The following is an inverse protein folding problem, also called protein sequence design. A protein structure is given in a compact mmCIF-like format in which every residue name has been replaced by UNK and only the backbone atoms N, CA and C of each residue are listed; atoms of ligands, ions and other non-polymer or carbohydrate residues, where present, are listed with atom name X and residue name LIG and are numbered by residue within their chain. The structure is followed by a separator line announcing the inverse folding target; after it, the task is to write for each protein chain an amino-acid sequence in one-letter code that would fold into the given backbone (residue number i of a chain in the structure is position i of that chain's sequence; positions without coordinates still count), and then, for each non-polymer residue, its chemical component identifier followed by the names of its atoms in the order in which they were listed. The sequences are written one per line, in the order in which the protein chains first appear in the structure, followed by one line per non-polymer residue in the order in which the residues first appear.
data_IF_021109516974
#
_entry.id   IF_021109516974
#
_cell.length_a   1.000
_cell.length_b   1.000
_cell.length_c   1.000
_cell.angle_alpha   90.00
_cell.angle_beta   90.00
_cell.angle_gamma   90.00
#
_symmetry.space_group_name_H-M   'P 1'
#
loop_
_entity.id
_entity.type
_entity.pdbx_description
1 polymer ?
#
# COMPACT_ATOMS: atom_id res chain seq x y z
N UNK A 1 -9.94 -5.29 -2.99
CA UNK A 1 -8.26 -4.99 -3.88
C UNK A 1 -7.52 -6.59 -3.28
N UNK A 2 -6.74 -6.92 -3.88
CA UNK A 2 -5.64 -8.40 -3.72
C UNK A 2 -4.34 -7.36 -3.35
N UNK A 3 -3.32 -6.90 -1.99
CA UNK A 3 -2.47 -7.03 -2.24
C UNK A 3 -1.12 -8.30 -2.52
N UNK A 4 -1.98 -9.22 -2.79
CA UNK A 4 -1.81 -10.35 -2.93
C UNK A 4 -1.02 -10.40 -4.87
N UNK A 5 -1.47 -9.53 -5.21
CA UNK A 5 -0.95 -9.43 -6.93
C UNK A 5 -1.58 -8.46 -7.38
N UNK A 6 -0.48 -7.61 -7.45
CA UNK A 6 -0.02 -6.20 -7.85
C UNK A 6 0.04 -5.89 -8.96
N UNK A 7 -1.02 -5.34 -9.98
CA UNK A 7 -1.14 -4.85 -11.11
C UNK A 7 -1.42 -3.08 -11.33
N UNK A 8 0.47 -2.83 -11.08
CA UNK A 8 -0.05 -0.83 -11.07
C UNK A 8 -0.23 -0.11 -12.29
N UNK A 9 -0.86 -0.68 -13.01
CA UNK A 9 -0.83 0.21 -14.52
C UNK A 9 -2.55 0.34 -14.16
N UNK A 10 -3.13 -0.74 -14.09
CA UNK A 10 -4.81 -0.43 -13.42
C UNK A 10 -5.31 0.48 -12.80
N UNK A 11 -3.79 0.35 -11.69
CA UNK A 11 -4.76 0.83 -10.08
C UNK A 11 -3.70 2.14 -10.45
N UNK A 12 -2.76 2.88 -11.45
CA UNK A 12 -2.51 3.96 -11.99
C UNK A 12 -4.17 5.42 -12.53
N UNK A 13 -4.32 4.01 -13.89
CA UNK A 13 -5.63 4.13 -14.52
C UNK A 13 -6.59 4.42 -13.71
N UNK A 14 -7.11 3.80 -12.70
CA UNK A 14 -8.52 4.18 -11.63
C UNK A 14 -8.14 5.56 -10.78
N UNK A 15 -6.96 5.35 -10.71
CA UNK A 15 -7.02 6.69 -10.21
C UNK A 15 -6.69 7.94 -11.13
N UNK A 16 -6.29 7.87 -11.88
CA UNK A 16 -6.09 8.88 -12.74
C UNK A 16 -7.79 9.12 -13.47
N UNK A 17 -8.71 8.15 -13.27
CA UNK A 17 -9.75 8.28 -13.99
C UNK A 17 -11.08 9.29 -12.70
N UNK A 18 -10.45 9.22 -11.81
CA UNK A 18 -11.08 9.71 -10.53
C UNK A 18 -10.65 10.90 -10.15
N UNK A 19 -9.41 11.77 -10.56
CA UNK A 19 -8.97 12.85 -10.21
C UNK A 19 -9.39 13.52 -11.79
N UNK A 20 -9.80 13.01 -12.39
CA UNK A 20 -10.26 13.87 -13.45
C UNK A 20 -9.47 14.65 -14.45
N UNK A 21 -8.36 13.88 -13.81
CA UNK A 21 -6.96 15.29 -15.15
C UNK A 21 -7.28 14.88 -16.46
N UNK A 22 -7.12 16.18 -17.49
CA UNK A 22 -6.93 15.32 -18.49
C UNK A 22 -6.01 14.43 -19.03
N UNK A 23 -5.84 13.71 -20.41
CA UNK A 23 -5.10 12.64 -20.91
C UNK A 23 -3.74 13.56 -21.24
N UNK A 24 -4.45 15.12 -21.77
CA UNK A 24 -2.99 15.42 -22.36
C UNK A 24 -2.56 16.38 -21.63
N UNK A 25 -2.90 16.75 -20.06
CA UNK A 25 -1.80 17.27 -18.52
C UNK A 25 -1.46 16.06 -18.63
N UNK A 26 -1.67 14.82 -18.32
CA UNK A 26 -1.14 13.75 -17.78
C UNK A 26 0.00 13.43 -18.78
N UNK A 27 -0.31 13.69 -19.69
CA UNK A 27 1.18 13.37 -21.05
C UNK A 27 1.98 14.27 -20.90
N UNK A 28 1.58 15.31 -20.87
CA UNK A 28 2.78 16.47 -20.96
C UNK A 28 3.32 16.55 -19.75
N UNK A 29 2.90 16.03 -18.25
CA UNK A 29 3.30 16.43 -17.28
C UNK A 29 5.05 14.90 -16.92
N UNK A 30 3.92 13.81 -17.62
CA UNK A 30 4.99 12.55 -17.58
C UNK A 30 5.91 12.55 -19.19
N UNK A 31 6.28 13.62 -19.95
CA UNK A 31 6.59 13.47 -20.94
C UNK A 31 6.60 12.50 -21.73
N UNK A 32 5.25 11.66 -22.39
CA UNK A 32 4.98 10.62 -23.00
C UNK A 32 3.96 10.76 -24.08
N UNK A 33 3.61 10.16 -25.15
CA UNK A 33 2.26 10.08 -26.09
C UNK A 33 1.34 9.33 -25.14
N UNK A 34 -0.11 9.31 -25.82
CA UNK A 34 -1.38 8.81 -25.30
C UNK A 34 -1.14 7.23 -25.35
N UNK A 35 -0.46 7.17 -26.82
CA UNK A 35 -0.11 5.22 -26.71
C UNK A 35 0.77 4.66 -25.61
N UNK A 36 1.54 5.46 -25.36
CA UNK A 36 2.48 5.32 -24.06
C UNK A 36 2.03 5.07 -22.65
N UNK A 37 1.31 6.59 -22.48
CA UNK A 37 0.30 6.14 -21.52
C UNK A 37 -0.62 5.06 -21.81
N UNK A 38 -1.91 4.72 -22.57
CA UNK A 38 -2.34 3.72 -22.52
C UNK A 38 -1.82 2.11 -22.23
N UNK A 39 -0.63 1.87 -22.97
CA UNK A 39 0.62 0.84 -22.68
C UNK A 39 0.52 0.52 -20.88
N UNK A 40 1.17 1.93 -20.29
CA UNK A 40 1.52 2.25 -19.25
C UNK A 40 0.45 1.19 -18.11
N UNK A 41 -0.82 2.08 -18.44
CA UNK A 41 -2.06 1.28 -17.88
C UNK A 41 -2.55 -0.25 -18.17
N UNK A 42 -2.00 -0.38 -18.87
CA UNK A 42 -1.80 -2.24 -18.92
C UNK A 42 -0.88 -3.07 -18.41
N UNK A 43 0.35 -2.50 -18.04
CA UNK A 43 1.33 -3.12 -17.31
C UNK A 43 0.97 -3.48 -15.68
N UNK A 44 1.78 -4.42 -15.55
CA UNK A 44 1.64 -5.21 -14.01
C UNK A 44 2.27 -4.40 -13.09
N UNK A 45 3.33 -4.43 -14.09
CA UNK A 45 4.89 -3.01 -13.39
C UNK A 45 5.07 -2.08 -13.86
N UNK A 46 5.89 -1.37 -13.56
CA UNK A 46 6.26 -0.22 -13.88
C UNK A 46 7.65 0.39 -13.18
N UNK A 47 8.41 1.04 -13.90
CA UNK A 47 9.78 1.64 -13.51
C UNK A 47 9.52 2.42 -12.25
N UNK A 48 10.24 2.69 -11.27
CA UNK A 48 10.62 3.26 -10.13
C UNK A 48 9.59 4.81 -10.43
N UNK A 49 10.66 5.13 -11.35
CA UNK A 49 10.65 6.83 -10.99
C UNK A 49 9.53 7.20 -11.99
N UNK A 50 8.91 6.14 -12.91
CA UNK A 50 7.39 6.71 -13.20
C UNK A 50 6.31 6.58 -12.33
N UNK A 51 6.33 5.81 -11.18
CA UNK A 51 5.07 5.10 -10.40
C UNK A 51 5.77 6.58 -9.26
N UNK A 52 6.96 6.72 -9.11
CA UNK A 52 7.15 8.22 -8.44
C UNK A 52 6.17 9.46 -8.95
N UNK A 53 6.53 9.29 -10.21
CA UNK A 53 5.84 10.38 -11.20
C UNK A 53 4.23 10.93 -10.74
N UNK A 54 3.72 9.76 -10.99
CA UNK A 54 2.50 9.26 -11.02
C UNK A 54 1.48 9.70 -9.70
N UNK A 55 2.72 9.30 -8.66
CA UNK A 55 2.86 9.44 -6.81
C UNK A 55 2.65 11.02 -6.98
N UNK A 56 3.23 11.77 -7.54
CA UNK A 56 2.99 13.51 -7.26
C UNK A 56 1.83 13.66 -8.24
N UNK A 57 1.52 13.28 -9.52
CA UNK A 57 0.61 13.82 -9.81
C UNK A 57 -0.45 13.46 -9.31
N UNK A 58 -1.10 12.40 -9.53
CA UNK A 58 -1.92 12.01 -8.84
C UNK A 58 -2.38 12.28 -6.93
N UNK A 59 -1.45 12.55 -6.03
CA UNK A 59 -1.16 13.29 -4.63
C UNK A 59 -1.55 11.74 -4.10
N UNK A 60 -1.12 10.35 -4.47
CA UNK A 60 -1.55 9.20 -4.11
C UNK A 60 -0.30 8.64 -3.99
N UNK A 61 0.02 7.97 -3.35
CA UNK A 61 1.53 6.90 -2.29
C UNK A 61 1.53 5.49 -2.94
N UNK A 62 1.46 5.24 -3.88
CA UNK A 62 1.68 3.70 -4.89
C UNK A 62 2.87 3.31 -4.34
N UNK A 63 3.45 3.63 -3.90
CA UNK A 63 4.67 2.59 -2.94
C UNK A 63 4.22 2.08 -1.80
N UNK A 64 3.01 2.41 -1.20
CA UNK A 64 1.99 1.67 0.39
C UNK A 64 1.67 0.67 -0.40
N UNK A 65 1.37 -0.08 -1.14
CA UNK A 65 0.75 -0.93 -2.03
C UNK A 65 2.03 -1.77 -1.56
N UNK A 66 3.21 -1.66 -2.42
CA UNK A 66 4.11 -2.82 -2.59
C UNK A 66 4.53 -3.27 -0.63
N UNK A 67 5.20 -1.60 -0.15
CA UNK A 67 4.67 -1.96 1.53
C UNK A 67 4.30 -2.89 2.28
N UNK A 68 2.80 -2.87 1.71
CA UNK A 68 1.33 -3.53 2.15
C UNK A 68 2.00 -4.68 1.65
N UNK A 69 1.86 -5.35 0.51
CA UNK A 69 2.44 -6.60 0.20
C UNK A 69 3.81 -6.96 1.12
N UNK A 70 4.62 -6.37 1.22
CA UNK A 70 5.81 -6.69 1.61
C UNK A 70 5.42 -7.55 3.58
N UNK A 71 4.70 -5.89 4.69
CA UNK A 71 3.99 -6.60 5.42
C UNK A 71 3.22 -7.83 5.48
N UNK A 72 2.27 -7.98 4.81
CA UNK A 72 1.81 -9.22 4.62
C UNK A 72 1.68 -10.58 4.06
N UNK A 73 2.46 -10.33 3.02
CA UNK A 73 2.88 -11.82 2.45
C UNK A 73 4.79 -11.89 2.60
N UNK A 74 5.20 -11.03 3.25
CA UNK A 74 7.08 -11.78 3.54
C UNK A 74 6.49 -12.95 4.36
N UNK A 75 7.69 -13.97 3.75
CA UNK A 75 7.75 -15.02 5.22
C UNK A 75 8.06 -14.45 6.22
N UNK A 76 7.45 -14.37 7.79
CA UNK A 76 8.17 -14.09 9.08
C UNK A 76 9.79 -15.13 8.62
N UNK A 77 10.48 -14.78 8.45
CA UNK A 77 11.79 -14.83 9.15
C UNK A 77 12.07 -15.12 10.57
N UNK A 78 11.83 -16.57 10.67
CA UNK A 78 11.96 -17.15 12.00
C UNK A 78 13.31 -16.67 12.15
N UNK A 79 14.02 -15.31 12.98
CA UNK A 79 14.98 -15.02 13.23
C UNK A 79 15.46 -16.00 14.83
N UNK A 80 16.23 -16.65 14.62
CA UNK A 80 16.95 -17.59 15.68
C UNK A 80 17.52 -15.79 15.74
N UNK A 81 17.51 -15.81 16.91
CA UNK A 81 18.09 -14.19 17.88
C UNK A 81 19.57 -14.07 17.84
N UNK A 82 20.17 -14.97 16.42
CA UNK A 82 21.59 -14.35 17.13
C UNK A 82 22.44 -13.94 15.64
N UNK A 83 20.86 -13.13 14.44
CA UNK A 83 21.37 -12.40 13.36
C UNK A 83 20.75 -11.02 13.79
N UNK A 84 21.50 -10.40 14.87
CA UNK A 84 21.59 -9.04 15.11
C UNK A 84 22.88 -8.44 13.91
N UNK A 85 21.94 -8.35 12.63
CA UNK A 85 22.85 -7.19 11.98
C UNK A 85 23.47 -6.15 12.51
N UNK A 86 24.70 -5.95 11.77
CA UNK A 86 25.49 -4.63 12.33
C UNK A 86 25.04 -3.59 11.78
N UNK A 87 24.92 -2.70 12.80
CA UNK A 87 24.28 -0.82 12.44
C UNK A 87 24.06 -0.74 11.16
N UNK A 88 23.22 -0.89 10.14
CA UNK A 88 23.15 -0.33 8.59
C UNK A 88 22.88 1.04 8.62
N UNK A 89 23.71 1.41 7.81
CA UNK A 89 23.94 2.96 7.62
C UNK A 89 22.52 3.66 6.71
N UNK A 90 22.06 2.68 6.32
CA UNK A 90 20.71 2.62 5.71
C UNK A 90 19.56 2.83 6.59
N UNK A 91 18.68 4.60 6.48
CA UNK A 91 17.41 4.26 6.79
C UNK A 91 16.37 3.66 7.42
N UNK A 92 16.26 2.75 8.64
CA UNK A 92 15.59 1.95 9.41
C UNK A 92 13.97 2.70 9.50
N UNK A 93 13.91 2.03 8.37
CA UNK A 93 12.24 2.34 8.96
C UNK A 93 10.71 1.08 9.10
N UNK A 94 10.34 1.80 9.96
CA UNK A 94 9.25 1.44 10.93
C UNK A 94 8.58 0.40 10.50
N UNK A 95 8.68 -1.07 11.23
CA UNK A 95 7.97 -1.90 10.49
C UNK A 95 6.39 -2.00 9.91
N UNK A 96 5.70 -0.90 11.00
CA UNK A 96 3.88 -0.87 10.34
C UNK A 96 3.61 0.59 10.18
N UNK A 97 3.51 0.62 8.54
CA UNK A 97 2.48 2.15 8.75
C UNK A 97 1.31 1.66 8.24
N UNK A 98 0.48 1.50 8.96
CA UNK A 98 -1.54 2.02 8.93
C UNK A 98 -1.72 2.76 8.39
N UNK A 99 -2.10 2.62 6.96
CA UNK A 99 -2.88 3.88 6.84
C UNK A 99 -4.45 4.44 7.32
N UNK A 100 -4.98 5.29 7.34
CA UNK A 100 -6.06 5.35 7.76
C UNK A 100 -6.99 4.44 7.00
N UNK A 101 -7.54 4.56 5.82
CA UNK A 101 -8.17 2.99 5.30
C UNK A 101 -7.87 2.05 5.52
N UNK A 102 -6.34 1.67 6.42
CA UNK A 102 -6.56 0.13 6.81
C UNK A 102 -7.08 0.27 8.01
N UNK A 103 -6.94 1.11 8.72
CA UNK A 103 -7.94 1.09 9.76
C UNK A 103 -8.93 1.09 10.01
N UNK A 104 -9.54 1.74 9.28
CA UNK A 104 -10.92 1.87 8.80
C UNK A 104 -11.75 0.52 8.08
N UNK A 105 -10.76 0.29 6.98
CA UNK A 105 -11.24 -1.35 6.82
C UNK A 105 -11.08 -2.49 7.99
N UNK A 106 -10.00 -2.91 8.93
CA UNK A 106 -10.14 -3.45 10.09
C UNK A 106 -11.43 -3.30 11.14
N UNK A 107 -11.59 -2.07 11.17
CA UNK A 107 -12.74 -1.62 11.99
C UNK A 107 -13.83 -2.27 11.56
N UNK A 108 -14.23 -1.41 10.50
CA UNK A 108 -15.63 -2.26 9.98
C UNK A 108 -15.87 -3.73 9.68
N UNK A 109 -14.69 -4.45 9.65
CA UNK A 109 -14.57 -5.91 9.35
C UNK A 109 -15.06 -6.54 11.00
N UNK A 110 -14.43 -5.57 12.26
CA UNK A 110 -14.98 -6.11 13.44
C UNK A 110 -16.18 -5.54 13.68
N UNK A 111 -16.84 -4.34 13.57
CA UNK A 111 -18.22 -4.08 13.62
C UNK A 111 -18.88 -4.71 13.11
N UNK A 112 -19.10 -5.17 11.55
CA UNK A 112 -20.00 -5.95 10.91
C UNK A 112 -19.33 -7.52 11.25
N UNK A 113 -18.56 -7.54 12.13
CA UNK A 113 -18.66 -8.90 13.22
C UNK A 113 -18.29 -9.93 11.84
N UNK A 114 -17.76 -9.53 11.15
CA UNK A 114 -16.85 -10.45 10.02
C UNK A 114 -15.81 -11.33 10.28
N UNK A 115 -15.36 -10.54 10.85
CA UNK A 115 -13.75 -11.22 12.22
C UNK A 115 -13.57 -10.88 13.41
N UNK A 116 -13.30 -11.77 14.00
CA UNK A 116 -12.88 -11.58 15.26
C UNK A 116 -11.69 -10.69 15.79
N UNK A 117 -11.18 -10.02 16.37
CA UNK A 117 -10.01 -9.36 17.28
C UNK A 117 -8.76 -10.24 17.29
N UNK A 118 -9.26 -11.55 17.41
CA UNK A 118 -8.08 -12.82 17.40
C UNK A 118 -7.71 -13.12 15.71
N UNK A 119 -8.51 -13.25 14.55
CA UNK A 119 -8.57 -13.76 13.28
C UNK A 119 -7.88 -12.38 12.90
N UNK A 120 -8.48 -11.42 13.32
CA UNK A 120 -7.44 -9.88 12.86
C UNK A 120 -6.06 -9.77 12.79
N UNK A 121 -5.29 -10.31 14.18
CA UNK A 121 -4.36 -10.46 15.01
C UNK A 121 -3.86 -11.67 13.88
N UNK A 122 -4.04 -12.56 13.86
CA UNK A 122 -3.47 -13.52 13.50
C UNK A 122 -3.11 -13.53 12.16
N UNK A 123 -4.05 -13.21 11.17
CA UNK A 123 -4.33 -12.83 9.67
C UNK A 123 -3.82 -11.57 9.20
N UNK A 124 -3.78 -10.61 9.78
CA UNK A 124 -3.13 -9.40 9.45
C UNK A 124 -2.08 -8.99 9.64
N UNK A 125 -1.52 -9.81 11.09
CA UNK A 125 -0.16 -9.53 11.81
C UNK A 125 0.18 -8.37 12.76
N UNK A 126 -1.43 -7.91 12.97
CA UNK A 126 -1.27 -6.52 13.76
C UNK A 126 -1.32 -6.92 14.86
N UNK A 127 -0.46 -6.05 16.08
CA UNK A 127 0.23 -6.22 16.97
C UNK A 127 -1.31 -6.10 17.94
N UNK A 128 -1.70 -7.06 19.05
CA UNK A 128 -2.86 -6.90 19.75
C UNK A 128 -2.88 -5.16 20.26
N UNK A 129 -1.72 -4.62 21.03
CA UNK A 129 -1.38 -3.14 20.93
C UNK A 129 -2.01 -2.14 20.22
N UNK A 130 -2.14 -2.45 18.74
CA UNK A 130 -2.01 -1.60 17.87
C UNK A 130 -3.42 -1.89 17.58
N UNK A 131 -4.26 -2.84 17.40
CA UNK A 131 -5.67 -2.96 17.21
C UNK A 131 -6.25 -2.47 18.83
N UNK A 132 -6.04 -2.52 19.50
CA UNK A 132 -6.97 -2.34 20.85
C UNK A 132 -6.70 -0.57 20.90
N UNK A 133 -5.63 0.06 20.04
CA UNK A 133 -5.31 1.50 20.13
C UNK A 133 -6.28 2.44 19.08
N UNK A 134 -6.58 1.37 18.11
CA UNK A 134 -7.08 1.86 16.77
C UNK A 134 -8.69 1.45 17.43
N UNK A 135 -9.00 0.47 18.01
CA UNK A 135 -10.62 0.70 18.47
C UNK A 135 -10.70 1.78 19.40
N UNK A 136 -9.92 1.99 20.48
CA UNK A 136 -9.86 3.12 21.21
C UNK A 136 -10.04 4.49 21.02
N UNK A 137 -9.40 4.51 19.52
CA UNK A 137 -9.64 5.92 19.03
C UNK A 137 -10.60 6.14 17.73
N UNK A 138 -11.18 4.98 17.21
CA UNK A 138 -11.94 5.07 15.80
C UNK A 138 -13.12 4.67 15.87
N UNK A 139 -13.31 3.60 17.20
CA UNK A 139 -14.67 3.63 17.65
C UNK A 139 -15.27 4.20 18.09
N UNK A 140 -16.51 4.63 17.67
CA UNK A 140 -17.25 5.77 18.17
C UNK A 140 -19.29 5.23 18.25
#
# INVERSE_FOLDING_TARGET
MSFKNIHIGQMIQKRALESGIETSRICKFLKCSENELDTMYTLESLDSEIILRWSKLLEYDFFRIYTQHLIWYSPAHVKNRADINPESELPKFRKSIYTKEIIDFIINLIEKGEKTKAEIIAEYKIPKTTLFKWLAKYKS
#
